data_IF_340926840781
#
_entry.id   IF_340926840781
#
_cell.length_a   1.000
_cell.length_b   1.000
_cell.length_c   1.000
_cell.angle_alpha   90.00
_cell.angle_beta   90.00
_cell.angle_gamma   90.00
#
_symmetry.space_group_name_H-M   'P 1'
#
loop_
_entity.id
_entity.type
_entity.pdbx_description
1 polymer ?
#
# COMPACT_ATOMS: atom_id res chain seq x y z
N UNK A 1 -10.11 -9.39 -5.88
CA UNK A 1 -8.76 -8.57 -6.41
C UNK A 1 -8.79 -7.25 -7.55
N UNK A 2 -9.32 -7.59 -8.64
CA UNK A 2 -9.58 -6.88 -9.83
C UNK A 2 -10.31 -5.66 -9.72
N UNK A 3 -11.53 -5.81 -8.85
CA UNK A 3 -12.82 -4.76 -8.77
C UNK A 3 -11.75 -3.86 -7.52
N UNK A 4 -11.12 -4.65 -6.25
CA UNK A 4 -10.70 -3.56 -5.13
C UNK A 4 -9.29 -2.89 -6.05
N UNK A 5 -8.21 -3.42 -6.64
CA UNK A 5 -7.71 -2.13 -7.55
C UNK A 5 -8.18 -1.38 -8.42
N UNK A 6 -9.66 -1.67 -9.04
CA UNK A 6 -10.01 -0.55 -9.64
C UNK A 6 -10.87 0.79 -8.44
N UNK A 7 -11.52 0.06 -7.68
CA UNK A 7 -12.44 0.86 -6.83
C UNK A 7 -11.02 1.93 -6.08
N UNK A 8 -10.22 1.34 -5.60
CA UNK A 8 -9.25 2.03 -4.86
C UNK A 8 -8.66 3.33 -6.25
N UNK A 9 -8.25 2.53 -6.94
CA UNK A 9 -7.67 3.39 -8.01
C UNK A 9 -8.56 4.58 -8.43
N UNK A 10 -9.65 4.76 -8.67
CA UNK A 10 -10.80 5.54 -8.56
C UNK A 10 -10.87 6.35 -7.77
N UNK A 11 -10.98 6.12 -6.80
CA UNK A 11 -10.71 6.90 -5.24
C UNK A 11 -9.60 7.80 -5.13
N UNK A 12 -8.40 7.19 -5.64
CA UNK A 12 -7.19 7.27 -5.05
C UNK A 12 -7.04 9.00 -6.59
N UNK A 13 -8.06 8.47 -7.62
CA UNK A 13 -7.55 9.51 -8.86
C UNK A 13 -9.05 10.95 -8.70
N UNK A 14 -10.39 9.83 -8.29
CA UNK A 14 -11.23 11.70 -7.16
C UNK A 14 -10.39 12.54 -6.89
N UNK A 15 -9.78 12.26 -5.50
CA UNK A 15 -8.78 12.60 -4.87
C UNK A 15 -8.02 13.54 -4.70
N UNK A 16 -7.16 12.66 -5.74
CA UNK A 16 -5.99 13.71 -6.14
C UNK A 16 -6.65 14.99 -7.07
N UNK A 17 -7.40 14.63 -7.73
CA UNK A 17 -7.92 16.17 -8.33
C UNK A 17 -8.90 17.26 -7.39
N UNK A 18 -8.94 16.65 -6.40
CA UNK A 18 -10.38 17.54 -5.21
C UNK A 18 -9.23 18.25 -4.53
N UNK A 19 -9.28 19.57 -5.14
CA UNK A 19 -8.60 20.78 -4.63
C UNK A 19 -8.91 21.37 -2.78
N UNK A 20 -9.92 20.46 -2.53
CA UNK A 20 -10.53 20.96 -0.97
C UNK A 20 -9.92 19.72 -0.24
N UNK A 21 -9.52 18.39 -0.83
CA UNK A 21 -9.30 17.20 0.18
C UNK A 21 -7.86 17.38 1.02
N UNK A 22 -8.04 17.03 1.92
CA UNK A 22 -6.81 17.00 3.16
C UNK A 22 -6.31 15.95 2.63
N UNK A 23 -5.33 15.90 1.87
CA UNK A 23 -4.85 14.83 1.63
C UNK A 23 -3.15 14.76 2.21
N UNK A 24 -3.16 13.08 2.17
CA UNK A 24 -2.11 12.64 2.43
C UNK A 24 -0.66 13.71 2.19
N UNK A 25 -0.50 13.94 0.97
CA UNK A 25 0.17 14.89 0.22
C UNK A 25 0.16 16.76 0.98
N UNK A 26 -1.04 17.21 1.14
CA UNK A 26 -1.34 18.30 2.19
C UNK A 26 -0.76 18.09 3.51
N UNK A 27 -0.86 17.29 4.09
CA UNK A 27 -0.60 17.15 5.60
C UNK A 27 0.95 16.62 5.82
N UNK A 28 1.84 16.14 4.98
CA UNK A 28 3.06 16.34 4.82
C UNK A 28 3.24 17.76 4.32
N UNK A 29 3.17 18.28 3.19
CA UNK A 29 3.54 19.37 3.42
C UNK A 29 3.31 20.77 3.91
N UNK A 30 1.91 20.51 4.98
CA UNK A 30 1.86 21.19 5.95
C UNK A 30 2.99 21.26 7.33
N UNK A 31 3.47 19.90 7.22
CA UNK A 31 4.64 19.65 8.09
C UNK A 31 6.26 19.90 8.25
N UNK A 32 6.43 19.83 6.57
CA UNK A 32 7.83 20.63 6.25
C UNK A 32 7.64 21.99 5.89
N UNK A 33 6.69 22.47 5.49
CA UNK A 33 6.23 23.93 5.02
C UNK A 33 5.65 24.83 5.44
N UNK A 34 4.61 24.21 6.66
CA UNK A 34 3.87 24.90 7.40
C UNK A 34 2.58 25.10 6.76
N UNK A 35 1.41 25.64 7.52
CA UNK A 35 0.25 25.28 7.45
C UNK A 35 -0.54 26.57 6.51
N UNK A 36 0.52 27.33 5.32
CA UNK A 36 0.06 28.47 4.60
C UNK A 36 -0.20 27.71 3.58
N UNK A 37 0.12 26.67 3.10
CA UNK A 37 0.70 26.70 1.63
C UNK A 37 -0.35 25.47 0.62
N UNK A 38 -0.91 23.85 0.87
CA UNK A 38 -1.61 23.43 0.30
C UNK A 38 -2.53 22.70 0.75
N UNK A 39 -3.88 22.54 0.61
CA UNK A 39 -4.84 21.92 0.73
C UNK A 39 -5.45 21.32 -0.91
N UNK A 40 -5.49 19.90 -0.87
CA UNK A 40 -5.78 19.65 -2.04
C UNK A 40 -4.95 18.17 -2.33
N UNK A 41 -5.62 17.24 -3.63
CA UNK A 41 -4.94 16.28 -3.77
C UNK A 41 -3.53 16.51 -5.04
N UNK A 42 -3.03 15.53 -5.07
CA UNK A 42 -1.60 15.79 -5.75
C UNK A 42 -2.17 14.84 -7.60
N UNK A 43 -2.27 16.02 -8.22
CA UNK A 43 -2.32 15.01 -9.20
C UNK A 43 -0.51 14.43 -10.25
N UNK A 44 -1.09 13.34 -9.69
CA UNK A 44 -0.08 12.28 -10.40
C UNK A 44 -0.32 10.84 -11.18
N UNK A 45 0.73 10.16 -11.62
CA UNK A 45 0.51 8.70 -11.75
C UNK A 45 -0.44 7.91 -10.65
N UNK A 46 -0.98 6.91 -11.38
CA UNK A 46 -1.54 5.76 -9.77
C UNK A 46 -1.73 4.24 -10.73
N UNK A 47 -0.97 4.17 -9.59
CA UNK A 47 -0.38 2.98 -9.79
C UNK A 47 -0.95 1.69 -8.47
N UNK A 48 -1.56 0.80 -8.73
CA UNK A 48 -2.11 0.65 -7.53
C UNK A 48 -1.81 -1.49 -7.72
N UNK A 49 -1.69 -2.54 -6.50
CA UNK A 49 -0.95 -3.85 -6.57
C UNK A 49 -2.02 -4.46 -5.10
N UNK A 50 -3.09 -4.94 -5.54
CA UNK A 50 -3.48 -5.45 -4.21
C UNK A 50 -3.29 -7.21 -3.98
N UNK A 51 -2.70 -7.68 -3.04
CA UNK A 51 -2.37 -9.16 -2.86
C UNK A 51 -3.23 -9.54 -1.53
N UNK A 52 -3.76 -10.44 -1.66
CA UNK A 52 -4.97 -10.96 -0.47
C UNK A 52 -3.73 -12.42 -0.44
N UNK A 53 -3.56 -12.59 0.77
CA UNK A 53 -3.16 -13.50 1.38
C UNK A 53 -3.65 -14.27 1.85
N UNK A 54 -3.82 -15.44 0.99
CA UNK A 54 -4.23 -16.92 1.75
C UNK A 54 -3.47 -17.25 2.93
N UNK A 55 -3.93 -17.31 4.05
CA UNK A 55 -3.62 -18.14 5.14
C UNK A 55 -3.67 -19.45 4.71
N UNK A 56 -2.63 -20.17 3.74
CA UNK A 56 -2.58 -21.40 3.86
C UNK A 56 -1.85 -21.90 5.31
N UNK A 57 -2.96 -22.69 6.19
CA UNK A 57 -2.47 -24.05 6.97
C UNK A 57 -1.51 -24.65 6.92
N UNK A 58 -0.56 -24.48 6.75
CA UNK A 58 0.96 -24.97 6.96
C UNK A 58 0.51 -26.05 7.67
N UNK A 59 0.01 -27.27 7.55
CA UNK A 59 0.23 -28.17 8.59
C UNK A 59 1.78 -28.57 9.39
N UNK A 60 1.55 -28.52 10.93
CA UNK A 60 2.82 -28.58 11.55
C UNK A 60 4.07 -29.59 11.13
N UNK A 61 4.58 -28.77 10.34
CA UNK A 61 5.67 -29.95 10.18
C UNK A 61 6.54 -28.06 9.90
N UNK A 62 7.03 -27.74 10.75
CA UNK A 62 8.65 -26.84 10.77
C UNK A 62 8.11 -26.08 12.08
N UNK A 63 8.92 -26.01 13.04
CA UNK A 63 9.10 -25.84 14.76
C UNK A 63 8.98 -24.35 14.31
N UNK A 64 8.69 -23.93 15.60
CA UNK A 64 8.26 -22.43 15.60
C UNK A 64 9.44 -21.79 16.47
N UNK A 65 9.74 -21.12 14.89
CA UNK A 65 11.08 -20.06 14.86
C UNK A 65 10.71 -18.78 14.98
N UNK A 66 10.09 -18.11 16.24
CA UNK A 66 9.77 -16.34 15.96
C UNK A 66 8.78 -15.72 15.17
N UNK A 67 7.66 -16.04 16.29
CA UNK A 67 6.40 -14.78 15.74
C UNK A 67 7.25 -13.33 16.26
N UNK A 68 8.01 -12.65 16.01
CA UNK A 68 7.96 -11.25 16.17
C UNK A 68 6.91 -10.72 15.14
N UNK A 69 5.87 -10.66 15.22
CA UNK A 69 5.26 -9.48 14.29
C UNK A 69 5.89 -8.19 14.98
N UNK A 70 6.80 -7.29 13.95
CA UNK A 70 7.13 -6.14 14.34
C UNK A 70 6.02 -5.40 13.58
N UNK A 71 5.51 -4.32 14.99
CA UNK A 71 4.45 -3.53 14.50
C UNK A 71 5.39 -2.49 13.95
N UNK A 72 6.54 -2.36 12.91
CA UNK A 72 6.62 -1.70 12.13
C UNK A 72 6.43 -1.63 10.87
N UNK A 73 5.46 -1.04 10.17
CA UNK A 73 4.91 -0.99 9.37
C UNK A 73 5.85 -1.07 7.78
N UNK A 74 6.97 -0.48 7.99
CA UNK A 74 7.73 -0.28 7.13
C UNK A 74 8.45 -1.14 6.81
N UNK A 75 8.75 -2.65 7.39
CA UNK A 75 9.74 -3.54 7.09
C UNK A 75 9.13 -4.27 5.84
N UNK A 76 9.41 -3.89 4.39
CA UNK A 76 9.58 -5.35 3.25
C UNK A 76 9.73 -5.84 3.90
N UNK A 77 9.55 -7.48 3.96
CA UNK A 77 9.86 -8.67 4.26
C UNK A 77 11.35 -9.17 3.85
N UNK A 78 12.76 -9.73 4.27
CA UNK A 78 13.07 -10.11 4.36
C UNK A 78 13.53 -10.26 2.73
N UNK A 79 14.96 -10.01 1.75
CA UNK A 79 14.82 -10.81 0.44
C UNK A 79 15.14 -11.74 0.07
N UNK A 80 14.67 -12.67 0.89
CA UNK A 80 14.51 -14.18 0.85
C UNK A 80 13.17 -14.42 0.77
N UNK A 81 12.46 -13.57 1.43
CA UNK A 81 10.80 -13.74 1.70
C UNK A 81 10.80 -13.40 0.33
N UNK A 82 10.78 -12.58 0.05
CA UNK A 82 10.55 -11.44 -1.39
C UNK A 82 10.57 -12.62 -2.56
N UNK A 83 12.01 -13.31 -2.34
CA UNK A 83 12.16 -14.27 -3.73
C UNK A 83 11.58 -15.63 -3.68
N UNK A 84 10.94 -15.87 -2.60
CA UNK A 84 9.66 -16.66 -2.64
C UNK A 84 7.86 -15.70 -3.14
N UNK A 85 8.28 -14.97 -3.10
CA UNK A 85 6.66 -14.38 -4.17
C UNK A 85 6.73 -14.81 -5.07
N UNK A 86 5.57 -15.67 -6.08
CA UNK A 86 5.53 -16.10 -7.00
C UNK A 86 4.56 -14.78 -7.69
N UNK A 87 4.85 -13.72 -8.14
CA UNK A 87 4.34 -12.81 -8.59
C UNK A 87 3.45 -13.37 -10.16
N UNK A 88 2.54 -13.72 -10.53
CA UNK A 88 1.97 -14.08 -11.42
C UNK A 88 0.94 -12.62 -12.13
N UNK A 89 1.58 -12.10 -13.14
CA UNK A 89 1.06 -11.27 -13.98
C UNK A 89 0.12 -11.67 -14.96
N UNK A 90 -1.16 -11.35 -14.17
CA UNK A 90 -2.44 -11.60 -15.39
C UNK A 90 -1.96 -10.91 -17.01
N UNK A 91 -2.21 -11.58 -17.77
CA UNK A 91 -1.90 -11.50 -19.23
C UNK A 91 -3.57 -11.08 -19.75
N UNK A 92 -3.56 -9.76 -20.14
CA UNK A 92 -4.60 -8.99 -20.33
C UNK A 92 -4.86 -9.63 -21.74
#
# INVERSE_FOLDING_TARGET
>A
VKLACRTLAEAAYRNSRDKTYFSPFSERAAEFFGHRIHIGGKVDDISIVVADVERRTLSPVLEPHITEVSQNDDCLPCPQILARLKFSVAAA
#
